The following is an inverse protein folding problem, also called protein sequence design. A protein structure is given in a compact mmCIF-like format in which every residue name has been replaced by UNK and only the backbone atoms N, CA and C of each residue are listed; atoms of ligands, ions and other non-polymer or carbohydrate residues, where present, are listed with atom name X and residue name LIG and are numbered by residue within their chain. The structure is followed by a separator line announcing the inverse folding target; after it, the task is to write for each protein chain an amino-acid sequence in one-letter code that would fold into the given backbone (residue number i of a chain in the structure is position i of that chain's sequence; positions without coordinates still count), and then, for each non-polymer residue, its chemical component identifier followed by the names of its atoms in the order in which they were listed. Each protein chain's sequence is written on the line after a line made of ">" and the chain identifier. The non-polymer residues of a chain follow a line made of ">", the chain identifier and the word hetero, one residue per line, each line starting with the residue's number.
data_IF_349721705104
#
_entry.id   IF_349721705104
#
_cell.length_a   1.000
_cell.length_b   1.000
_cell.length_c   1.000
_cell.angle_alpha   90.00
_cell.angle_beta   90.00
_cell.angle_gamma   90.00
#
_symmetry.space_group_name_H-M   'P 1'
#
loop_
_entity.id
_entity.type
_entity.pdbx_description
1 polymer ?
#
# COMPACT_ATOMS: atom_id res chain seq x y z
N UNK A 1 29.06 18.32 51.97
CA UNK A 1 27.35 18.26 51.82
C UNK A 1 28.05 17.95 50.15
N UNK A 2 28.41 18.99 48.98
CA UNK A 2 28.48 18.88 47.56
C UNK A 2 28.73 18.33 47.05
N UNK A 3 30.15 17.64 47.99
CA UNK A 3 30.70 16.91 46.81
C UNK A 3 30.14 15.41 46.94
N UNK A 4 29.66 14.75 48.27
CA UNK A 4 28.33 13.21 47.95
C UNK A 4 27.61 13.79 47.01
N UNK A 5 27.06 14.74 46.41
CA UNK A 5 25.75 14.83 45.54
C UNK A 5 26.84 14.99 44.13
N UNK A 6 28.16 15.39 44.15
CA UNK A 6 28.46 15.41 43.04
C UNK A 6 28.94 13.72 42.20
N UNK A 7 29.68 13.47 42.96
CA UNK A 7 29.64 12.00 43.33
C UNK A 7 28.52 11.13 42.59
N UNK A 8 27.39 11.15 43.46
CA UNK A 8 25.85 10.50 43.08
C UNK A 8 25.94 11.10 41.25
N UNK A 9 25.74 12.16 41.64
CA UNK A 9 25.16 12.35 39.90
C UNK A 9 26.16 12.13 38.99
N UNK A 10 27.16 12.02 39.34
CA UNK A 10 28.65 11.55 38.03
C UNK A 10 28.21 9.88 38.09
N UNK A 11 28.14 8.82 38.96
CA UNK A 11 28.09 8.01 39.11
C UNK A 11 26.46 7.28 37.92
N UNK A 12 25.27 8.02 38.93
CA UNK A 12 24.09 7.80 38.04
C UNK A 12 24.21 8.40 36.70
N UNK A 13 24.85 9.49 36.32
CA UNK A 13 25.59 9.31 34.83
C UNK A 13 25.95 8.43 34.13
N UNK A 14 27.05 8.29 34.60
CA UNK A 14 28.19 7.03 34.07
C UNK A 14 27.20 5.60 33.75
N UNK A 15 26.81 5.41 34.64
CA UNK A 15 26.05 4.30 34.69
C UNK A 15 24.46 4.17 33.86
N UNK A 16 23.99 5.32 33.15
CA UNK A 16 23.00 5.84 32.59
C UNK A 16 23.58 5.34 30.91
N UNK A 17 24.66 6.19 30.96
CA UNK A 17 25.47 6.39 29.77
C UNK A 17 25.86 4.98 29.34
N UNK A 18 26.93 4.09 30.14
CA UNK A 18 27.04 2.73 29.87
C UNK A 18 25.70 1.98 29.86
N UNK A 19 24.43 1.90 30.05
CA UNK A 19 23.28 1.24 30.09
C UNK A 19 22.93 1.51 28.61
N UNK A 20 23.02 2.60 28.27
CA UNK A 20 22.36 3.14 26.52
C UNK A 20 23.56 2.33 25.66
N UNK A 21 25.30 3.15 26.07
CA UNK A 21 26.07 2.17 24.95
C UNK A 21 25.88 0.90 25.27
N UNK A 22 25.47 -0.07 25.94
CA UNK A 22 25.73 -1.63 26.12
C UNK A 22 24.22 -1.99 25.20
N UNK A 23 23.63 -1.25 25.47
CA UNK A 23 22.06 -1.68 24.75
C UNK A 23 21.71 -1.15 23.27
N UNK A 24 22.52 0.09 22.51
CA UNK A 24 22.93 0.24 21.23
C UNK A 24 23.71 -0.73 20.90
N UNK A 25 25.41 -1.20 21.49
CA UNK A 25 25.60 -2.00 20.80
C UNK A 25 24.78 -3.84 20.53
N UNK A 26 24.18 -3.72 21.75
CA UNK A 26 23.18 -5.09 21.59
C UNK A 26 22.74 -4.79 20.52
N UNK A 27 21.72 -3.86 20.67
CA UNK A 27 21.05 -3.27 19.44
C UNK A 27 21.73 -3.65 18.13
N UNK A 28 22.35 -3.16 17.67
CA UNK A 28 23.62 -2.95 16.66
C UNK A 28 23.78 -4.62 16.50
N UNK A 29 24.40 -5.29 16.93
CA UNK A 29 24.94 -6.54 17.03
C UNK A 29 23.76 -7.63 16.47
N UNK A 30 22.45 -7.17 17.25
CA UNK A 30 21.35 -8.31 16.85
C UNK A 30 21.32 -7.95 14.89
N UNK A 31 20.97 -6.38 14.65
CA UNK A 31 21.03 -6.28 13.11
C UNK A 31 22.42 -6.88 12.29
N UNK A 32 23.38 -6.25 13.05
CA UNK A 32 24.65 -6.56 12.16
C UNK A 32 24.73 -8.41 11.91
N UNK A 33 24.54 -9.10 13.10
CA UNK A 33 25.20 -10.36 13.27
C UNK A 33 23.60 -11.10 12.58
N UNK A 34 22.29 -10.64 12.11
CA UNK A 34 21.38 -11.43 11.94
C UNK A 34 20.73 -12.06 12.93
N UNK A 35 20.60 -11.91 14.10
CA UNK A 35 20.34 -12.47 15.25
C UNK A 35 18.88 -12.82 15.61
N UNK A 36 18.15 -11.48 14.48
CA UNK A 36 17.10 -11.53 14.61
C UNK A 36 15.87 -12.52 13.63
N UNK A 37 15.77 -13.81 13.40
CA UNK A 37 15.05 -14.03 12.49
C UNK A 37 13.74 -13.28 11.35
N UNK A 38 14.04 -13.39 10.29
CA UNK A 38 12.82 -12.55 9.82
C UNK A 38 12.46 -13.26 8.54
N UNK A 39 12.26 -14.61 8.95
CA UNK A 39 11.38 -15.37 8.15
C UNK A 39 10.25 -15.52 8.38
N UNK A 40 9.08 -15.59 7.13
CA UNK A 40 8.10 -15.20 6.94
C UNK A 40 7.20 -16.69 7.79
N UNK A 41 8.39 -17.34 8.11
CA UNK A 41 7.81 -18.94 8.79
C UNK A 41 7.87 -19.07 10.58
N UNK A 42 8.57 -17.93 10.67
CA UNK A 42 8.63 -17.83 12.09
C UNK A 42 7.88 -16.36 12.71
N UNK A 43 7.47 -16.58 13.92
CA UNK A 43 6.25 -15.31 14.23
C UNK A 43 6.96 -14.34 15.12
N UNK A 44 6.71 -13.27 15.05
CA UNK A 44 8.05 -12.40 15.75
C UNK A 44 7.63 -12.75 17.27
N UNK A 45 8.58 -12.56 18.26
CA UNK A 45 8.58 -12.53 19.56
C UNK A 45 7.35 -11.53 20.28
N UNK A 46 6.33 -12.06 21.19
CA UNK A 46 5.24 -11.38 21.69
C UNK A 46 5.45 -9.56 22.03
N UNK A 47 6.34 -9.76 22.46
CA UNK A 47 6.30 -8.00 22.65
C UNK A 47 6.82 -7.38 21.67
N UNK A 48 7.43 -7.66 20.83
CA UNK A 48 7.73 -7.00 19.78
C UNK A 48 6.54 -7.06 18.76
N UNK A 49 5.69 -7.68 18.55
CA UNK A 49 4.35 -7.70 17.97
C UNK A 49 3.36 -6.83 19.03
N UNK A 50 3.30 -6.95 20.01
CA UNK A 50 2.49 -6.00 20.95
C UNK A 50 2.65 -4.65 20.75
N UNK A 51 4.52 -4.50 20.70
CA UNK A 51 4.43 -3.26 20.08
C UNK A 51 4.15 -2.08 18.26
N UNK A 52 4.70 -3.28 18.02
CA UNK A 52 4.05 -3.21 16.73
C UNK A 52 3.23 -2.60 16.70
N UNK A 53 1.82 -3.45 16.85
CA UNK A 53 0.47 -3.94 16.72
C UNK A 53 0.19 -2.39 17.39
N UNK A 54 0.39 -1.98 18.70
CA UNK A 54 0.05 -0.83 19.21
C UNK A 54 0.35 0.02 18.36
N UNK A 55 1.95 0.15 17.77
CA UNK A 55 2.06 1.55 17.34
C UNK A 55 1.05 1.44 15.85
N UNK A 56 0.69 0.52 14.84
CA UNK A 56 0.07 0.61 14.11
C UNK A 56 -1.65 1.31 14.49
N UNK A 57 -1.86 0.78 15.63
CA UNK A 57 -3.49 1.05 15.90
C UNK A 57 -3.13 2.86 15.91
N UNK A 58 -2.49 3.14 16.81
CA UNK A 58 -2.26 4.62 17.24
C UNK A 58 -1.97 5.61 16.25
N UNK A 59 -1.06 5.18 15.16
CA UNK A 59 -0.87 5.49 14.18
C UNK A 59 -2.13 5.51 12.86
N UNK A 60 -2.74 4.59 12.66
CA UNK A 60 -4.46 4.95 11.96
C UNK A 60 -5.26 5.70 12.93
N UNK A 61 -5.57 5.97 14.10
CA UNK A 61 -6.15 6.61 15.07
C UNK A 61 -5.97 7.82 14.92
N UNK A 62 -4.68 8.27 15.09
CA UNK A 62 -3.97 9.68 14.23
C UNK A 62 -4.75 10.16 13.36
N UNK A 63 -4.08 9.36 12.77
CA UNK A 63 -4.43 9.78 10.79
C UNK A 63 -5.60 9.84 10.42
N UNK A 64 -6.44 8.62 10.58
CA UNK A 64 -7.96 8.66 10.19
C UNK A 64 -8.76 10.23 11.00
N UNK A 65 -8.38 10.76 12.25
CA UNK A 65 -8.42 11.75 13.19
C UNK A 65 -8.25 13.08 11.92
N UNK A 66 -7.21 13.19 11.46
CA UNK A 66 -6.78 14.05 10.93
C UNK A 66 -6.35 14.10 9.21
N UNK A 67 -6.86 13.25 8.52
CA UNK A 67 -7.13 13.07 7.32
C UNK A 67 -7.97 12.87 6.18
N UNK A 68 -9.20 12.34 7.46
CA UNK A 68 -10.16 11.62 6.72
C UNK A 68 -11.32 12.54 6.90
N UNK A 69 -11.99 13.03 5.53
CA UNK A 69 -13.18 13.27 5.75
C UNK A 69 -14.56 12.42 5.98
N UNK A 70 -15.50 13.29 6.50
CA UNK A 70 -17.03 12.85 7.14
C UNK A 70 -17.43 11.49 6.42
N UNK A 71 -17.67 10.08 6.74
CA UNK A 71 -18.33 9.33 5.86
C UNK A 71 -19.46 9.47 5.02
N UNK A 72 -19.47 9.26 3.60
CA UNK A 72 -20.88 9.53 3.22
C UNK A 72 -22.41 8.84 3.36
N UNK A 73 -23.42 9.52 3.57
CA UNK A 73 -23.67 8.61 3.79
C UNK A 73 -24.45 6.87 2.80
N UNK A 74 -24.06 5.52 3.17
CA UNK A 74 -24.35 4.69 2.67
C UNK A 74 -25.34 4.40 2.05
N UNK A 75 -25.33 3.56 1.35
CA UNK A 75 -26.52 2.89 0.69
C UNK A 75 -26.22 1.66 -0.16
N UNK A 76 -27.32 0.58 -0.27
CA UNK A 76 -27.54 -0.32 -0.54
C UNK A 76 -27.00 -0.71 -2.23
N UNK A 77 -26.66 -0.10 -3.03
CA UNK A 77 -25.55 0.51 -4.19
C UNK A 77 -24.25 0.57 -4.06
N UNK A 78 -23.53 1.37 -2.90
CA UNK A 78 -22.23 1.14 -2.32
C UNK A 78 -22.08 0.04 -1.75
N UNK A 79 -23.05 -0.64 -0.68
CA UNK A 79 -22.62 -1.95 -0.30
C UNK A 79 -22.47 -2.85 -1.54
N UNK A 80 -23.08 -3.34 -2.41
CA UNK A 80 -22.89 -4.09 -3.26
C UNK A 80 -21.87 -3.56 -4.11
N UNK A 81 -21.45 -2.60 -4.86
CA UNK A 81 -20.38 -2.26 -5.55
C UNK A 81 -18.79 -2.78 -4.32
N UNK A 82 -19.42 -2.41 -3.45
CA UNK A 82 -18.28 -2.78 -2.02
C UNK A 82 -18.09 -4.32 -2.05
N UNK A 83 -19.17 -4.61 -2.03
CA UNK A 83 -19.14 -6.75 -1.96
C UNK A 83 -18.23 -6.82 -3.52
N UNK A 84 -18.01 -6.46 -4.44
CA UNK A 84 -17.92 -6.66 -5.30
C UNK A 84 -16.70 -6.60 -5.54
N UNK A 85 -15.98 -5.16 -5.01
CA UNK A 85 -14.78 -4.58 -4.75
C UNK A 85 -13.83 -5.64 -3.52
N UNK A 86 -14.59 -6.25 -2.55
CA UNK A 86 -14.10 -7.04 -1.84
C UNK A 86 -13.62 -8.47 -2.29
N UNK A 87 -14.77 -8.59 -3.27
CA UNK A 87 -14.52 -10.24 -3.68
C UNK A 87 -13.33 -10.02 -4.47
N UNK A 88 -12.88 -8.78 -5.26
CA UNK A 88 -12.07 -8.95 -6.20
C UNK A 88 -10.89 -8.64 -5.51
N UNK A 89 -10.70 -8.11 -4.50
CA UNK A 89 -9.58 -7.65 -4.36
C UNK A 89 -8.64 -7.83 -2.85
N UNK A 90 -9.76 -8.13 -2.10
CA UNK A 90 -9.90 -8.52 -0.31
C UNK A 90 -9.85 -10.09 -0.59
N UNK A 91 -10.81 -10.48 -0.78
CA UNK A 91 -11.16 -11.91 -0.31
C UNK A 91 -10.04 -13.14 -0.40
N UNK A 92 -9.00 -12.84 -1.32
CA UNK A 92 -7.74 -13.81 -1.55
C UNK A 92 -6.99 -14.09 -0.34
N UNK A 93 -6.89 -12.31 0.25
CA UNK A 93 -6.23 -12.19 1.78
C UNK A 93 -6.95 -12.52 3.36
N UNK A 94 -7.91 -12.11 3.16
CA UNK A 94 -9.04 -11.92 4.18
C UNK A 94 -9.70 -13.10 4.61
N UNK A 95 -10.06 -13.72 3.53
CA UNK A 95 -11.20 -14.30 3.72
C UNK A 95 -12.73 -14.08 3.69
N UNK A 96 -13.80 -14.55 3.94
CA UNK A 96 -14.95 -14.18 4.26
C UNK A 96 -15.74 -15.18 4.93
N UNK A 97 -17.27 -15.09 5.36
CA UNK A 97 -18.29 -16.24 6.04
C UNK A 97 -17.96 -17.21 4.94
N UNK A 98 -17.36 -18.34 5.48
CA UNK A 98 -17.99 -19.19 4.59
C UNK A 98 -16.54 -19.97 3.67
N UNK A 99 -15.40 -18.92 3.37
CA UNK A 99 -14.59 -18.80 2.40
C UNK A 99 -13.15 -18.66 3.14
N UNK A 100 -12.33 -19.73 2.93
CA UNK A 100 -11.15 -19.50 3.73
C UNK A 100 -10.43 -18.66 2.64
N UNK A 101 -9.04 -17.78 3.25
CA UNK A 101 -7.80 -17.49 2.80
C UNK A 101 -7.37 -18.02 1.83
N UNK A 102 -6.92 -17.65 0.69
CA UNK A 102 -5.78 -18.10 -0.65
C UNK A 102 -4.84 -18.45 0.07
N UNK A 103 -4.00 -19.33 -0.42
CA UNK A 103 -2.96 -19.45 0.62
C UNK A 103 -2.01 -18.65 0.36
N UNK A 104 -1.67 -17.49 -0.62
CA UNK A 104 -0.57 -16.18 -0.23
C UNK A 104 -1.07 -15.84 0.82
N UNK A 105 -2.37 -15.64 1.68
CA UNK A 105 -2.98 -14.98 2.59
C UNK A 105 -2.65 -15.72 3.50
N UNK A 106 -2.37 -17.17 3.92
CA UNK A 106 -2.53 -18.00 4.40
C UNK A 106 -0.79 -17.97 5.04
N UNK A 107 0.22 -17.88 4.16
CA UNK A 107 1.53 -17.16 4.21
C UNK A 107 2.29 -16.43 4.32
N UNK A 108 1.59 -15.51 4.78
CA UNK A 108 1.82 -13.60 5.05
C UNK A 108 2.38 -13.97 6.49
N UNK A 109 3.21 -13.20 7.12
CA UNK A 109 3.65 -12.70 8.26
C UNK A 109 3.71 -11.03 8.18
N UNK A 110 2.76 -10.45 8.53
CA UNK A 110 1.46 -11.02 9.75
C UNK A 110 0.48 -11.71 8.78
N UNK A 111 -0.09 -12.11 9.71
CA UNK A 111 -1.04 -13.02 9.00
C UNK A 111 -2.66 -11.93 9.30
N UNK A 112 -3.03 -11.49 7.40
CA UNK A 112 -4.06 -11.08 7.31
C UNK A 112 -5.21 -11.62 8.07
N UNK A 113 -5.96 -10.65 9.27
CA UNK A 113 -6.42 -11.16 10.01
C UNK A 113 -8.38 -11.13 9.14
N UNK A 114 -9.48 -12.11 9.74
CA UNK A 114 -10.47 -11.76 9.01
C UNK A 114 -11.13 -10.32 9.58
N UNK A 115 -12.22 -10.11 8.00
CA UNK A 115 -12.18 -8.75 8.51
C UNK A 115 -14.12 -8.63 8.92
N UNK A 116 -14.51 -10.13 9.08
CA UNK A 116 -16.25 -10.05 9.60
C UNK A 116 -16.52 -9.54 10.94
N UNK A 117 -15.36 -8.78 11.62
CA UNK A 117 -15.59 -7.75 12.89
C UNK A 117 -14.87 -6.47 12.67
N UNK A 118 -14.36 -6.24 11.53
CA UNK A 118 -13.41 -5.34 11.30
C UNK A 118 -14.18 -3.92 12.34
N UNK A 119 -14.95 -3.88 11.40
CA UNK A 119 -16.32 -2.70 11.85
C UNK A 119 -16.54 -2.94 13.35
N UNK A 120 -16.14 -3.62 14.23
CA UNK A 120 -16.57 -3.71 15.74
C UNK A 120 -14.97 -2.90 16.29
N UNK A 121 -14.11 -3.37 15.37
CA UNK A 121 -12.16 -2.84 15.90
C UNK A 121 -12.08 -1.92 15.62
N UNK A 122 -12.72 -0.75 14.33
CA UNK A 122 -12.04 0.20 13.75
C UNK A 122 -13.31 1.04 13.36
N UNK A 123 -12.94 2.23 13.61
CA UNK A 123 -13.96 3.51 12.83
C UNK A 123 -14.14 3.54 12.07
N UNK A 124 -15.28 4.03 11.05
CA UNK A 124 -15.45 4.14 9.45
C UNK A 124 -14.22 4.60 9.16
N UNK A 125 -13.48 5.93 9.43
CA UNK A 125 -12.71 6.81 9.22
C UNK A 125 -11.03 6.05 9.46
N UNK A 126 -11.40 5.05 9.96
CA UNK A 126 -10.65 4.34 10.71
C UNK A 126 -9.89 2.98 9.23
N UNK A 127 -11.36 2.16 9.14
CA UNK A 127 -11.11 1.40 7.92
C UNK A 127 -11.25 2.06 6.74
N UNK A 128 -11.38 3.36 6.26
CA UNK A 128 -11.19 3.75 5.28
C UNK A 128 -9.85 4.19 5.36
N UNK A 129 -9.37 5.16 5.80
CA UNK A 129 -7.31 5.10 6.04
C UNK A 129 -6.89 4.15 5.60
N UNK A 130 -7.32 2.62 6.44
CA UNK A 130 -6.48 1.17 6.27
C UNK A 130 -6.68 0.92 4.85
N UNK A 131 -8.31 0.94 4.16
CA UNK A 131 -7.99 0.05 2.86
C UNK A 131 -7.61 1.37 1.79
N UNK A 132 -7.08 2.62 2.43
CA UNK A 132 -6.58 3.96 0.75
C UNK A 132 -5.38 3.29 1.19
N UNK A 133 -4.54 3.34 2.33
CA UNK A 133 -3.63 3.66 2.28
C UNK A 133 -2.17 2.32 2.61
N UNK A 134 -3.29 1.16 3.14
CA UNK A 134 -2.62 0.17 3.34
C UNK A 134 -1.81 -0.13 4.93
N UNK A 135 -1.07 -1.27 5.11
CA UNK A 135 0.25 -1.27 5.58
C UNK A 135 1.00 -1.59 5.54
N UNK A 136 2.04 -0.31 6.02
CA UNK A 136 3.84 -0.58 5.61
C UNK A 136 4.63 -1.92 6.67
N UNK A 137 4.93 -2.52 6.09
CA UNK A 137 5.73 -3.40 5.91
C UNK A 137 4.79 -4.72 6.45
N UNK A 138 3.94 -4.83 5.79
CA UNK A 138 2.91 -6.10 5.88
C UNK A 138 2.22 -6.30 4.62
N UNK A 139 1.59 -7.27 3.89
CA UNK A 139 1.15 -7.70 2.59
C UNK A 139 -0.08 -6.69 2.43
N UNK A 140 -0.78 -5.85 3.14
CA UNK A 140 -1.68 -5.02 2.61
C UNK A 140 -1.37 -3.56 1.60
N UNK A 141 -1.72 -3.87 0.71
CA UNK A 141 -1.14 -2.47 -0.24
C UNK A 141 -2.24 -1.63 0.17
N UNK A 142 -1.44 0.09 -0.51
CA UNK A 142 -2.54 0.64 -0.87
C UNK A 142 -3.33 0.81 -1.96
N UNK A 143 -4.64 1.04 -1.54
CA UNK A 143 -5.60 0.51 -2.55
C UNK A 143 -5.95 2.16 -3.30
N UNK A 144 -5.54 2.80 -2.93
CA UNK A 144 -5.49 4.78 -3.20
C UNK A 144 -5.13 4.40 -5.28
N UNK A 145 -4.51 3.96 -5.32
CA UNK A 145 -3.61 3.45 -6.68
C UNK A 145 -4.41 2.63 -7.31
N UNK A 146 -5.87 2.06 -7.14
CA UNK A 146 -6.29 1.06 -7.74
C UNK A 146 -7.90 1.36 -7.93
N UNK A 147 -7.77 2.11 -6.83
CA UNK A 147 -9.27 2.27 -6.34
C UNK A 147 -9.88 3.93 -6.07
N UNK A 148 -11.12 3.98 -7.11
CA UNK A 148 -11.27 5.55 -6.80
C UNK A 148 -12.35 5.72 -5.17
N UNK A 149 -12.22 7.49 -5.02
CA UNK A 149 -13.08 7.30 -3.80
C UNK A 149 -13.90 6.21 -3.59
N UNK A 150 -15.01 6.84 -4.01
CA UNK A 150 -16.02 6.16 -4.34
C UNK A 150 -16.09 4.82 -4.33
N UNK A 151 -15.10 4.20 -4.61
CA UNK A 151 -14.92 2.45 -4.60
C UNK A 151 -14.57 1.87 -3.01
N UNK A 152 -13.58 3.12 -2.79
CA UNK A 152 -13.04 2.84 -1.55
C UNK A 152 -13.98 2.70 -0.49
N UNK A 153 -14.77 4.21 -0.41
CA UNK A 153 -16.02 4.47 0.50
C UNK A 153 -16.62 3.51 0.44
N UNK A 154 -17.48 2.62 -0.77
CA UNK A 154 -18.12 1.44 -1.53
C UNK A 154 -17.76 0.15 -0.49
N UNK A 155 -16.82 0.03 -0.09
CA UNK A 155 -16.16 -1.42 0.04
C UNK A 155 -15.87 -0.92 1.38
N UNK A 156 -15.32 0.23 2.35
CA UNK A 156 -15.91 0.39 3.82
C UNK A 156 -17.59 0.30 4.08
N UNK A 157 -18.38 0.68 3.05
CA UNK A 157 -19.85 0.60 3.38
C UNK A 157 -20.06 -1.45 3.63
N UNK A 158 -19.90 -2.46 2.30
CA UNK A 158 -19.37 -3.72 2.75
C UNK A 158 -19.01 -3.83 4.12
N UNK A 159 -17.85 -3.53 4.69
CA UNK A 159 -17.76 -4.09 5.92
C UNK A 159 -18.11 -3.74 7.19
N UNK A 160 -18.61 -2.42 6.98
CA UNK A 160 -19.90 -1.95 7.82
C UNK A 160 -20.72 -3.41 8.01
N UNK A 161 -21.55 -3.53 7.27
CA UNK A 161 -22.36 -4.31 6.55
C UNK A 161 -21.89 -5.87 6.95
N UNK A 162 -20.63 -6.16 7.01
CA UNK A 162 -20.44 -8.09 6.81
C UNK A 162 -20.31 -8.46 8.59
N UNK A 163 -20.19 -7.92 8.85
CA UNK A 163 -20.78 -8.71 10.99
C UNK A 163 -22.09 -9.37 10.87
N UNK A 164 -23.27 -8.50 9.58
CA UNK A 164 -24.64 -9.25 10.10
C UNK A 164 -24.94 -10.19 8.68
N UNK A 165 -23.87 -10.77 7.99
CA UNK A 165 -23.79 -11.65 7.06
C UNK A 165 -23.52 -13.02 7.48
N UNK A 166 -24.46 -13.81 7.38
CA UNK A 166 -24.10 -15.42 7.83
C UNK A 166 -23.33 -16.01 6.07
N UNK A 167 -23.13 -17.32 6.22
CA UNK A 167 -22.34 -17.69 5.06
C UNK A 167 -23.30 -17.85 3.76
N UNK A 168 -24.46 -18.12 3.81
CA UNK A 168 -25.63 -17.65 2.73
C UNK A 168 -25.51 -16.05 2.07
N UNK A 169 -26.02 -15.33 2.68
CA UNK A 169 -26.22 -13.67 2.74
C UNK A 169 -24.82 -13.54 2.07
N UNK A 170 -23.85 -13.75 2.44
CA UNK A 170 -22.67 -13.51 1.78
C UNK A 170 -22.10 -13.81 0.59
N UNK A 171 -22.85 -15.24 0.70
CA UNK A 171 -22.29 -15.92 -0.85
C UNK A 171 -23.02 -15.46 -1.83
N UNK A 172 -24.75 -15.26 -1.70
CA UNK A 172 -25.58 -14.42 -2.39
C UNK A 172 -25.06 -12.93 -2.54
N UNK A 173 -24.88 -11.86 -1.84
CA UNK A 173 -24.39 -10.58 -2.35
C UNK A 173 -23.17 -10.55 -2.89
N UNK A 174 -21.98 -11.47 -2.90
CA UNK A 174 -20.87 -11.22 -4.29
C UNK A 174 -20.55 -11.81 -5.04
N UNK A 175 -21.23 -13.15 -5.14
CA UNK A 175 -21.75 -13.93 -6.31
C UNK A 175 -22.79 -13.39 -7.57
N UNK A 176 -23.68 -13.63 -6.31
CA UNK A 176 -25.21 -13.60 -7.40
C UNK A 176 -25.70 -12.33 -7.61
N UNK A 177 -25.63 -11.63 -6.74
CA UNK A 177 -25.87 -10.19 -6.69
C UNK A 177 -25.37 -9.32 -7.07
N UNK A 178 -23.76 -9.06 -6.97
CA UNK A 178 -22.91 -8.03 -7.42
C UNK A 178 -22.77 -9.23 -9.20
N UNK A 179 -22.74 -10.30 -9.66
CA UNK A 179 -22.75 -11.02 -11.07
C UNK A 179 -24.02 -10.23 -11.52
N UNK A 180 -25.11 -9.87 -10.96
CA UNK A 180 -26.49 -9.44 -11.58
C UNK A 180 -26.15 -8.38 -11.90
N UNK A 181 -26.09 -7.16 -10.78
CA UNK A 181 -25.45 -6.02 -11.23
C UNK A 181 -24.22 -5.43 -12.25
N UNK A 182 -23.21 -6.03 -12.08
CA UNK A 182 -22.40 -6.03 -13.32
C UNK A 182 -23.49 -6.47 -14.28
N UNK A 183 -23.73 -7.48 -14.85
CA UNK A 183 -24.05 -7.87 -16.13
C UNK A 183 -24.84 -6.84 -16.42
N UNK A 184 -26.05 -5.77 -15.39
CA UNK A 184 -26.62 -5.31 -15.68
C UNK A 184 -26.39 -3.40 -16.33
N UNK A 185 -25.20 -3.56 -16.05
CA UNK A 185 -24.14 -2.26 -16.15
C UNK A 185 -24.64 -1.45 -14.81
N UNK A 186 -25.17 -1.98 -13.48
CA UNK A 186 -25.37 -1.33 -12.51
C UNK A 186 -24.03 -0.85 -11.72
N UNK A 187 -23.28 -1.70 -11.25
CA UNK A 187 -21.95 -1.71 -10.78
C UNK A 187 -20.82 -1.78 -12.16
N UNK A 188 -19.65 -1.51 -11.95
CA UNK A 188 -18.82 -1.49 -13.04
C UNK A 188 -17.45 -2.73 -12.37
N UNK A 189 -16.78 -3.19 -12.81
CA UNK A 189 -15.45 -3.79 -12.30
C UNK A 189 -14.82 -2.85 -11.36
N UNK A 190 -14.20 -3.25 -10.36
CA UNK A 190 -13.51 -2.42 -9.24
C UNK A 190 -12.37 -2.32 -10.06
N UNK A 191 -11.57 -0.79 -9.61
CA UNK A 191 -11.00 0.16 -10.77
C UNK A 191 -10.72 0.39 -11.76
N UNK A 192 -12.04 -0.34 -12.25
CA UNK A 192 -12.40 0.17 -14.21
C UNK A 192 -12.33 1.52 -14.00
N UNK A 193 -13.05 2.46 -12.82
CA UNK A 193 -13.19 4.09 -13.21
C UNK A 193 -12.15 4.70 -13.50
N UNK A 194 -11.02 4.31 -12.67
CA UNK A 194 -9.70 5.02 -12.62
C UNK A 194 -8.97 4.63 -13.60
N UNK A 195 -8.87 3.34 -14.27
CA UNK A 195 -8.27 3.03 -15.06
C UNK A 195 -8.97 3.69 -16.84
N UNK A 196 -9.37 4.18 -16.30
CA UNK A 196 -10.58 5.01 -17.85
C UNK A 196 -10.40 6.65 -17.68
N UNK A 197 -10.17 6.91 -16.57
CA UNK A 197 -10.14 8.28 -16.40
C UNK A 197 -8.93 9.17 -17.31
N UNK A 198 -9.13 10.44 -17.27
CA UNK A 198 -8.19 11.08 -18.66
C UNK A 198 -7.73 11.61 -17.64
N UNK A 199 -6.09 11.71 -18.08
CA UNK A 199 -4.83 12.62 -17.13
C UNK A 199 -5.29 13.97 -17.09
N UNK A 200 -4.84 14.39 -16.01
CA UNK A 200 -4.85 15.68 -15.64
C UNK A 200 -4.24 16.24 -16.66
N UNK A 201 -4.68 17.68 -17.03
CA UNK A 201 -3.98 18.89 -18.08
C UNK A 201 -2.58 18.83 -17.60
N UNK A 202 -2.19 18.62 -16.41
CA UNK A 202 -0.85 19.07 -15.75
C UNK A 202 -0.43 17.95 -14.93
N UNK A 203 0.86 16.96 -15.09
CA UNK A 203 1.23 16.29 -14.15
C UNK A 203 2.27 16.16 -12.88
N UNK A 204 1.52 15.88 -11.31
CA UNK A 204 2.10 16.53 -10.29
C UNK A 204 3.51 15.76 -10.01
N UNK A 205 4.57 16.38 -9.79
CA UNK A 205 5.78 15.16 -9.58
C UNK A 205 6.20 14.65 -8.61
N UNK A 206 5.07 15.16 -6.92
CA UNK A 206 4.83 14.57 -5.57
C UNK A 206 4.01 13.28 -6.17
N UNK A 207 2.93 13.18 -7.00
CA UNK A 207 2.24 12.35 -7.09
C UNK A 207 2.85 11.13 -8.04
N UNK A 208 3.48 11.80 -8.87
CA UNK A 208 4.64 11.22 -9.77
C UNK A 208 5.64 10.03 -8.88
N UNK A 209 6.14 10.47 -7.99
CA UNK A 209 7.27 9.87 -7.28
C UNK A 209 6.31 8.98 -6.29
N UNK A 210 5.38 8.83 -6.27
CA UNK A 210 4.58 8.30 -4.97
C UNK A 210 4.12 7.04 -6.49
N UNK A 211 3.16 6.69 -7.15
CA UNK A 211 3.36 6.53 -8.26
C UNK A 211 4.36 5.15 -8.99
N UNK A 212 5.20 5.86 -9.10
CA UNK A 212 6.55 5.05 -9.23
C UNK A 212 6.62 3.90 -8.25
N UNK A 213 6.73 4.25 -6.85
CA UNK A 213 6.45 3.64 -5.51
C UNK A 213 5.49 2.44 -5.87
N UNK A 214 4.14 2.72 -6.14
CA UNK A 214 3.18 2.22 -6.09
C UNK A 214 2.87 1.16 -7.18
N UNK A 215 3.38 1.35 -8.43
CA UNK A 215 3.75 1.01 -9.72
C UNK A 215 5.22 -0.34 -9.57
N UNK A 216 5.55 -0.78 -8.06
CA UNK A 216 6.65 -1.33 -8.14
C UNK A 216 7.94 -0.97 -9.17
N UNK A 217 8.25 0.46 -9.83
CA UNK A 217 9.27 0.35 -10.84
C UNK A 217 10.38 0.59 -9.84
N UNK A 218 10.52 1.08 -8.88
CA UNK A 218 11.91 0.79 -8.02
C UNK A 218 12.17 -0.82 -7.68
N UNK A 219 11.38 -1.74 -8.11
CA UNK A 219 11.90 -2.80 -8.37
C UNK A 219 12.96 -2.77 -8.88
N UNK A 220 12.73 -2.59 -10.35
CA UNK A 220 13.82 -2.84 -11.27
C UNK A 220 14.61 -1.35 -11.66
N UNK A 221 13.89 -0.52 -10.92
CA UNK A 221 15.07 0.82 -11.80
C UNK A 221 15.49 1.50 -10.32
N UNK A 222 16.73 2.20 -10.55
CA UNK A 222 17.41 2.70 -9.14
C UNK A 222 16.71 4.27 -9.66
N UNK A 223 16.41 4.63 -8.47
CA UNK A 223 15.24 5.89 -9.06
C UNK A 223 15.91 6.98 -7.83
N UNK A 224 16.06 7.75 -8.17
CA UNK A 224 16.64 9.47 -7.47
C UNK A 224 15.02 10.04 -6.28
N UNK A 225 15.34 9.61 -5.15
CA UNK A 225 14.60 10.05 -4.19
C UNK A 225 13.37 9.05 -4.32
N UNK A 226 13.59 7.97 -4.61
CA UNK A 226 12.77 6.46 -4.61
C UNK A 226 13.25 5.66 -3.76
N UNK A 227 12.83 5.64 -2.44
CA UNK A 227 13.73 4.30 -1.48
C UNK A 227 13.16 2.95 -2.42
N UNK A 228 14.02 2.26 -2.53
CA UNK A 228 14.03 0.38 -3.06
C UNK A 228 15.39 -0.41 -2.92
N UNK A 229 15.07 -1.22 -3.23
CA UNK A 229 15.93 -2.14 -3.07
C UNK A 229 17.51 -1.72 -4.62
N UNK A 230 18.64 -1.73 -3.98
CA UNK A 230 19.18 -1.96 -5.00
C UNK A 230 19.42 -2.61 -6.21
N UNK A 231 19.12 -2.59 -6.84
CA UNK A 231 18.66 -2.95 -8.86
C UNK A 231 18.83 -2.77 -9.81
N UNK A 232 19.54 -3.67 -10.59
CA UNK A 232 20.20 -3.65 -12.14
C UNK A 232 19.37 -4.33 -12.99
N UNK A 233 18.07 -4.72 -12.85
CA UNK A 233 17.30 -5.26 -14.25
C UNK A 233 16.83 -4.36 -15.07
N UNK A 234 17.03 -3.11 -14.56
CA UNK A 234 16.65 -1.93 -15.62
C UNK A 234 17.38 -0.87 -15.58
N UNK A 235 17.79 -0.19 -16.13
CA UNK A 235 19.11 1.29 -16.27
C UNK A 235 18.28 2.40 -15.02
N UNK A 236 19.26 2.62 -14.47
CA UNK A 236 19.09 3.74 -13.69
C UNK A 236 18.10 4.82 -14.20
N UNK A 237 17.45 5.42 -13.79
CA UNK A 237 16.96 6.29 -13.94
C UNK A 237 17.17 7.77 -13.59
N UNK A 238 18.73 7.99 -13.01
CA UNK A 238 19.35 9.31 -12.40
C UNK A 238 19.70 9.75 -14.07
N UNK A 239 19.39 11.19 -14.03
CA UNK A 239 19.87 11.78 -15.61
C UNK A 239 18.55 11.58 -16.88
N UNK A 240 17.49 10.98 -16.11
CA UNK A 240 16.86 10.66 -17.59
C UNK A 240 16.37 12.16 -18.08
N UNK A 241 16.13 12.99 -17.49
CA UNK A 241 15.42 14.12 -18.19
C UNK A 241 16.75 14.87 -19.65
N UNK A 242 17.73 14.40 -19.57
CA UNK A 242 19.15 14.58 -20.18
C UNK A 242 18.80 13.81 -21.78
N UNK A 243 17.98 12.50 -21.33
CA UNK A 243 18.26 11.76 -22.15
C UNK A 243 17.60 11.97 -23.74
N UNK A 244 18.21 11.92 -24.86
CA UNK A 244 17.02 12.16 -26.32
C UNK A 244 16.18 11.28 -26.36
N UNK A 245 16.42 9.90 -25.95
CA UNK A 245 15.62 8.78 -26.29
C UNK A 245 14.83 8.48 -25.18
N UNK A 246 13.85 7.72 -25.25
CA UNK A 246 12.95 6.52 -24.40
C UNK A 246 13.38 5.60 -25.23
N UNK A 247 13.45 4.21 -23.93
CA UNK A 247 13.77 3.29 -24.43
C UNK A 247 14.93 2.93 -25.66
N UNK A 248 15.47 3.61 -26.31
CA UNK A 248 16.43 3.52 -27.59
C UNK A 248 15.07 4.07 -28.58
N UNK A 249 14.24 4.04 -28.41
CA UNK A 249 13.33 3.90 -29.68
C UNK A 249 12.21 5.11 -30.00
N UNK A 250 12.04 5.83 -29.11
CA UNK A 250 10.78 6.79 -29.49
C UNK A 250 12.05 8.22 -28.87
N UNK A 251 11.75 9.62 -29.30
CA UNK A 251 11.86 11.02 -29.38
C UNK A 251 11.79 11.55 -27.42
N UNK A 252 12.43 11.86 -26.90
CA UNK A 252 11.95 11.68 -25.34
C UNK A 252 10.87 13.26 -25.98
N UNK A 253 9.44 13.00 -25.46
CA UNK A 253 8.73 13.91 -25.58
C UNK A 253 7.55 13.48 -24.32
N UNK A 254 6.68 13.73 -23.85
CA UNK A 254 6.21 14.02 -22.63
C UNK A 254 5.37 12.99 -23.07
N UNK A 255 4.69 12.78 -24.01
CA UNK A 255 3.58 12.22 -24.87
C UNK A 255 4.33 10.74 -25.02
N UNK A 256 5.29 10.50 -25.69
CA UNK A 256 6.40 9.40 -26.04
C UNK A 256 6.22 8.95 -24.16
N UNK A 257 6.93 9.36 -23.59
CA UNK A 257 7.32 8.94 -22.18
C UNK A 257 5.74 7.85 -21.70
N UNK A 258 4.35 8.98 -21.41
CA UNK A 258 3.41 8.30 -20.73
C UNK A 258 2.92 7.21 -21.68
N UNK A 259 2.96 7.11 -23.26
CA UNK A 259 3.07 5.78 -24.06
C UNK A 259 3.68 5.04 -23.42
N UNK A 260 5.16 5.03 -23.65
CA UNK A 260 6.28 3.75 -22.48
C UNK A 260 5.69 3.48 -21.48
N UNK A 261 5.36 4.40 -20.50
CA UNK A 261 5.10 3.65 -19.19
C UNK A 261 3.85 2.78 -19.64
N UNK A 262 2.95 3.02 -19.99
CA UNK A 262 1.23 2.80 -20.09
C UNK A 262 1.40 1.18 -20.87
N UNK A 263 2.15 1.11 -22.03
CA UNK A 263 2.28 -0.13 -23.35
C UNK A 263 2.93 -0.04 -23.92
N UNK A 264 4.43 -0.84 -23.20
CA UNK A 264 6.23 -1.02 -22.91
C UNK A 264 6.15 -1.68 -24.07
N UNK A 265 5.52 -3.02 -24.14
CA UNK A 265 5.54 -3.85 -25.23
C UNK A 265 4.99 -3.79 -26.29
N UNK A 266 3.76 -2.74 -26.29
CA UNK A 266 3.35 -2.32 -27.57
C UNK A 266 4.28 -1.34 -28.84
N UNK A 267 5.37 -0.28 -27.56
CA UNK A 267 6.46 0.49 -28.01
C UNK A 267 7.39 -0.62 -28.57
N UNK A 268 7.93 -1.29 -27.63
CA UNK A 268 8.87 -1.91 -28.21
C UNK A 268 9.07 -3.47 -27.60
N UNK A 269 8.23 -4.18 -28.71
CA UNK A 269 8.12 -5.94 -28.47
C UNK A 269 9.02 -6.66 -27.92
N UNK A 270 9.23 -7.57 -27.00
CA UNK A 270 10.22 -7.73 -26.67
C UNK A 270 10.99 -7.35 -25.14
N UNK A 271 10.63 -6.03 -25.10
CA UNK A 271 11.63 -5.62 -23.73
C UNK A 271 11.17 -6.47 -22.26
N UNK A 272 12.26 -5.84 -21.53
CA UNK A 272 12.32 -6.97 -20.20
C UNK A 272 11.04 -5.79 -19.21
N UNK A 273 11.10 -5.03 -19.96
CA UNK A 273 9.85 -4.27 -19.16
C UNK A 273 8.42 -4.31 -19.26
N UNK A 274 7.83 -4.74 -18.28
CA UNK A 274 6.61 -5.19 -18.33
C UNK A 274 5.47 -4.19 -18.40
N UNK A 275 4.43 -4.51 -18.98
CA UNK A 275 3.11 -3.57 -18.76
C UNK A 275 2.32 -3.74 -17.26
N UNK A 276 2.96 -2.52 -16.83
CA UNK A 276 2.40 -2.26 -15.10
C UNK A 276 1.03 -1.89 -14.54
N UNK A 277 -0.11 -1.96 -15.38
CA UNK A 277 -0.97 -1.41 -15.21
C UNK A 277 -0.86 0.01 -14.71
N UNK A 278 -0.23 1.21 -15.70
CA UNK A 278 -0.14 2.42 -15.49
C UNK A 278 -1.15 3.22 -15.74
N UNK A 279 -1.75 3.59 -15.23
CA UNK A 279 -3.30 4.47 -15.59
C UNK A 279 -2.83 5.93 -16.02
N UNK A 280 -3.87 6.58 -17.21
CA UNK A 280 -2.97 8.06 -17.55
C UNK A 280 -3.14 8.89 -16.79
N UNK A 281 -3.12 8.98 -15.96
CA UNK A 281 -3.15 10.04 -14.58
C UNK A 281 -1.84 9.25 -14.27
N UNK A 282 -1.22 8.25 -13.90
CA UNK A 282 -0.21 8.27 -13.34
C UNK A 282 0.18 8.40 -14.14
N UNK A 283 0.36 7.85 -15.49
CA UNK A 283 1.59 8.07 -16.59
C UNK A 283 2.02 9.69 -16.37
N UNK A 284 1.32 10.45 -16.19
CA UNK A 284 0.91 11.80 -16.35
C UNK A 284 2.40 11.97 -15.21
N UNK A 285 1.51 11.76 -13.93
CA UNK A 285 2.88 12.31 -12.98
C UNK A 285 4.02 11.55 -13.09
N UNK A 286 4.20 10.89 -13.34
CA UNK A 286 5.44 9.75 -13.66
C UNK A 286 6.22 10.78 -14.21
N UNK A 287 5.72 10.71 -15.47
CA UNK A 287 6.51 11.94 -16.02
C UNK A 287 7.21 13.55 -16.13
N UNK A 288 6.19 13.93 -15.21
CA UNK A 288 6.31 14.93 -14.09
C UNK A 288 7.19 15.05 -13.44
N UNK A 289 7.52 13.77 -12.61
CA UNK A 289 8.60 13.65 -11.63
C UNK A 289 9.90 13.43 -12.57
N UNK A 290 10.01 12.23 -13.85
CA UNK A 290 11.05 11.81 -14.17
C UNK A 290 11.72 13.14 -14.82
N UNK A 291 11.07 14.46 -15.41
CA UNK A 291 11.37 15.18 -15.99
C UNK A 291 12.43 16.67 -15.37
N UNK A 292 12.43 15.91 -14.03
CA UNK A 292 13.51 16.43 -12.90
C UNK A 292 14.75 15.89 -12.70
N UNK A 293 14.90 14.66 -12.92
CA UNK A 293 15.71 13.75 -12.72
C UNK A 293 17.01 14.03 -14.36
N UNK A 294 17.95 15.49 -13.69
CA UNK A 294 19.04 15.94 -14.01
C UNK A 294 20.19 15.21 -13.90
#
# INVERSE_FOLDING_TARGET
>A
MPHRRRTVYATLFATLLAVVVLAAAAGFATVYLGLYNVAASEQHFKPVYQVLESAMHQSVKLRARSSVDEPPPFNETMVLRGAGCYRDQCLQCHGGPGVAQGDIGKSMQPLPGPLVDAARRWSTKEMYWLTRHGIRMSGMPAWEHRLDDEELWSTVAFLQRLPDLDVAAFQTITLEQVGAARSAGTIATCGAARMAAAPPATGNAMLGRQALYQHACNACHMIPGVTGPETHVGPSLAGFASRSNIAGVLPHTTENLERWLREPQAVKPGTAMPAMGVSPADARHIAAYLAQMK
#
